data_IF_691912652841
#
_entry.id   IF_691912652841
#
_cell.length_a   1.000
_cell.length_b   1.000
_cell.length_c   1.000
_cell.angle_alpha   90.00
_cell.angle_beta   90.00
_cell.angle_gamma   90.00
#
_symmetry.space_group_name_H-M   'P 1'
#
loop_
_entity.id
_entity.type
_entity.pdbx_description
1 polymer ?
#
# COMPACT_ATOMS: atom_id res chain seq x y z
N UNK A 1 2.44 -22.31 -11.23
CA UNK A 1 2.05 -21.33 -12.24
C UNK A 1 3.21 -20.44 -12.21
N UNK A 2 3.24 -19.91 -13.23
CA UNK A 2 4.80 -19.26 -13.32
C UNK A 2 6.51 -19.47 -12.64
N UNK A 3 6.59 -20.66 -12.90
CA UNK A 3 8.19 -21.34 -12.40
C UNK A 3 8.85 -20.67 -13.43
N UNK A 4 8.78 -20.61 -14.59
CA UNK A 4 9.86 -20.01 -15.60
C UNK A 4 10.25 -18.66 -14.76
N UNK A 5 9.45 -17.40 -13.96
CA UNK A 5 9.62 -16.09 -13.59
C UNK A 5 9.90 -16.15 -12.46
N UNK A 6 9.83 -17.64 -11.52
CA UNK A 6 10.68 -17.90 -10.20
C UNK A 6 12.12 -18.24 -10.42
N UNK A 7 12.06 -19.17 -11.74
CA UNK A 7 13.65 -19.46 -11.98
C UNK A 7 14.56 -18.10 -12.66
N UNK A 8 14.31 -17.15 -12.53
CA UNK A 8 14.87 -16.15 -13.21
C UNK A 8 16.02 -15.59 -12.03
N UNK A 9 17.17 -14.71 -11.95
CA UNK A 9 17.76 -14.42 -10.72
C UNK A 9 16.68 -12.94 -9.85
N UNK A 10 17.24 -12.73 -9.06
CA UNK A 10 15.94 -12.25 -8.29
C UNK A 10 15.57 -10.67 -8.65
N UNK A 11 17.15 -10.23 -8.95
CA UNK A 11 17.33 -8.88 -9.58
C UNK A 11 16.36 -8.55 -11.19
N UNK A 12 16.40 -9.69 -11.54
CA UNK A 12 15.66 -9.54 -13.14
C UNK A 12 14.25 -9.61 -12.69
N UNK A 13 13.43 -11.00 -11.57
CA UNK A 13 12.53 -10.55 -11.18
C UNK A 13 11.96 -9.31 -10.87
N UNK A 14 12.96 -8.39 -9.92
CA UNK A 14 12.32 -7.15 -8.92
C UNK A 14 12.04 -6.09 -10.54
N UNK A 15 13.26 -6.43 -11.74
CA UNK A 15 13.15 -5.43 -12.78
C UNK A 15 12.05 -5.84 -13.61
N UNK A 16 11.24 -6.71 -13.36
CA UNK A 16 10.10 -6.88 -14.36
C UNK A 16 8.81 -6.59 -13.49
N UNK A 17 8.95 -6.84 -12.22
CA UNK A 17 7.59 -5.87 -11.60
C UNK A 17 7.92 -5.03 -10.88
N UNK A 18 8.44 -4.24 -10.92
CA UNK A 18 8.92 -2.71 -10.89
C UNK A 18 8.23 -2.47 -12.31
N UNK A 19 8.81 -2.70 -13.42
CA UNK A 19 7.84 -2.09 -14.83
C UNK A 19 6.50 -2.63 -14.88
N UNK A 20 6.00 -3.46 -14.97
CA UNK A 20 4.83 -3.56 -14.61
C UNK A 20 3.78 -2.88 -13.28
N UNK A 21 4.36 -2.76 -12.13
CA UNK A 21 3.59 -1.84 -11.14
C UNK A 21 3.68 -0.56 -11.34
N UNK A 22 4.67 -0.06 -12.48
CA UNK A 22 4.61 1.56 -12.75
C UNK A 22 3.72 1.62 -13.73
N UNK A 23 3.67 0.56 -15.08
CA UNK A 23 2.61 0.85 -15.99
C UNK A 23 1.39 0.92 -15.55
N UNK A 24 1.12 -0.29 -14.88
CA UNK A 24 -0.37 -0.05 -14.53
C UNK A 24 -0.82 0.68 -12.94
N UNK A 25 0.36 1.11 -12.47
CA UNK A 25 0.28 1.94 -11.53
C UNK A 25 -0.27 3.61 -12.26
N UNK A 26 0.01 3.69 -13.28
CA UNK A 26 -0.04 5.05 -14.09
C UNK A 26 -0.81 5.10 -15.37
N UNK A 27 -1.91 3.82 -15.09
CA UNK A 27 -2.87 3.54 -16.64
C UNK A 27 -3.92 2.88 -16.01
N UNK A 28 -4.92 2.83 -15.87
CA UNK A 28 -6.04 2.13 -16.28
C UNK A 28 -5.44 0.82 -17.00
N UNK A 29 -5.97 -0.32 -16.53
CA UNK A 29 -5.92 -1.68 -16.70
C UNK A 29 -6.06 -1.67 -18.25
N UNK A 30 -7.40 -1.58 -18.72
CA UNK A 30 -7.24 -1.55 -20.08
C UNK A 30 -6.57 -1.11 -20.85
N UNK A 31 -5.81 0.39 -20.63
CA UNK A 31 -5.10 1.12 -21.44
C UNK A 31 -3.91 0.84 -21.02
N UNK A 32 -3.18 0.17 -20.13
CA UNK A 32 -2.01 -0.01 -19.90
C UNK A 32 -1.09 -1.05 -20.77
N UNK A 33 -0.05 -0.49 -21.32
CA UNK A 33 0.29 -0.99 -23.02
C UNK A 33 1.43 -2.30 -22.52
N UNK A 34 0.88 -3.15 -22.26
CA UNK A 34 1.81 -4.53 -22.16
C UNK A 34 3.67 -4.83 -22.44
N UNK A 35 3.62 -4.01 -24.20
CA UNK A 35 4.66 -3.73 -25.00
C UNK A 35 5.46 -2.53 -24.20
N UNK A 36 5.32 -1.47 -23.45
CA UNK A 36 5.67 -0.30 -22.27
C UNK A 36 6.24 -1.28 -20.92
N UNK A 37 5.09 -2.28 -20.65
CA UNK A 37 6.19 -3.23 -19.31
C UNK A 37 7.40 -3.48 -20.02
N UNK A 38 6.89 -4.48 -20.81
CA UNK A 38 8.21 -5.23 -21.72
C UNK A 38 9.82 -4.47 -21.71
N UNK A 39 9.23 -3.04 -22.41
CA UNK A 39 10.28 -1.87 -22.62
C UNK A 39 10.93 -1.58 -21.53
N UNK A 40 10.23 -1.34 -20.87
CA UNK A 40 11.00 -0.95 -19.30
C UNK A 40 11.29 -1.94 -18.24
N UNK A 41 11.09 -3.26 -18.44
CA UNK A 41 11.64 -4.27 -18.06
C UNK A 41 13.02 -4.91 -18.78
N UNK A 42 13.10 -4.50 -20.07
CA UNK A 42 14.31 -4.86 -21.25
C UNK A 42 14.17 -6.16 -21.27
N UNK A 43 13.02 -6.59 -21.72
CA UNK A 43 12.36 -7.71 -22.26
C UNK A 43 11.35 -7.90 -23.64
N UNK A 44 11.33 -8.50 -24.34
CA UNK A 44 10.56 -8.74 -25.52
C UNK A 44 9.43 -9.02 -24.74
N UNK A 45 8.44 -8.31 -25.41
CA UNK A 45 6.38 -8.83 -25.31
C UNK A 45 6.55 -10.09 -25.21
N UNK A 46 6.92 -11.02 -25.90
CA UNK A 46 6.39 -12.73 -26.20
C UNK A 46 7.40 -13.16 -24.96
N UNK A 47 9.09 -12.81 -24.43
CA UNK A 47 9.20 -13.14 -23.13
C UNK A 47 8.41 -12.59 -22.06
N UNK A 48 7.66 -11.57 -21.87
CA UNK A 48 6.50 -11.21 -20.67
C UNK A 48 5.38 -12.58 -20.46
N UNK A 49 4.95 -12.23 -22.16
CA UNK A 49 4.02 -13.46 -21.70
C UNK A 49 4.23 -15.00 -21.93
N UNK A 50 5.75 -15.36 -21.98
CA UNK A 50 6.15 -16.39 -22.08
C UNK A 50 6.24 -16.92 -20.37
N UNK A 51 6.69 -15.78 -19.12
CA UNK A 51 6.04 -16.00 -17.88
C UNK A 51 4.63 -15.63 -17.42
N UNK A 52 3.72 -15.15 -18.28
CA UNK A 52 2.50 -14.20 -17.45
C UNK A 52 1.43 -15.00 -18.89
N UNK A 53 1.24 -15.40 -19.43
CA UNK A 53 0.54 -15.75 -20.69
C UNK A 53 -0.39 -14.72 -21.30
N UNK A 54 -1.19 -14.14 -20.48
CA UNK A 54 -1.68 -13.03 -20.44
C UNK A 54 -1.52 -11.56 -19.57
N UNK A 55 -2.32 -10.37 -19.89
CA UNK A 55 -1.82 -9.53 -19.37
C UNK A 55 -2.90 -9.33 -17.62
N UNK A 56 -4.26 -10.17 -17.94
CA UNK A 56 -4.97 -10.62 -16.53
C UNK A 56 -3.86 -11.41 -15.56
N UNK A 57 -3.80 -12.54 -16.28
CA UNK A 57 -2.74 -13.42 -15.23
C UNK A 57 -1.31 -12.42 -14.83
N UNK A 58 -0.60 -11.64 -15.56
CA UNK A 58 0.48 -10.69 -14.84
C UNK A 58 -0.44 -9.71 -13.63
N UNK A 59 -1.53 -8.78 -14.42
CA UNK A 59 -2.32 -7.99 -13.24
C UNK A 59 -2.42 -8.70 -11.97
N UNK A 60 -3.37 -9.51 -11.84
CA UNK A 60 -3.75 -10.55 -10.66
C UNK A 60 -2.45 -10.99 -10.00
N UNK A 61 -1.22 -11.21 -10.45
CA UNK A 61 -0.22 -12.14 -9.94
C UNK A 61 0.48 -10.57 -9.08
N UNK A 62 0.82 -9.47 -10.03
CA UNK A 62 1.08 -8.48 -9.14
C UNK A 62 -0.12 -8.16 -7.92
N UNK A 63 -0.94 -8.04 -8.28
CA UNK A 63 -2.15 -7.77 -6.87
C UNK A 63 -1.65 -8.65 -5.78
N UNK A 64 -1.24 -10.21 -5.72
CA UNK A 64 -1.13 -11.54 -4.65
C UNK A 64 0.29 -11.05 -4.31
N UNK A 65 1.40 -10.76 -5.26
CA UNK A 65 2.28 -10.46 -4.83
C UNK A 65 2.42 -9.01 -3.79
N UNK A 66 1.94 -8.66 -4.19
CA UNK A 66 1.60 -6.72 -3.14
C UNK A 66 1.49 -7.15 -2.09
N UNK A 67 -0.18 -7.73 -1.74
CA UNK A 67 -0.51 -8.62 -0.90
C UNK A 67 0.25 -9.09 0.18
N UNK A 68 1.06 -10.22 -0.23
CA UNK A 68 2.09 -11.28 0.49
C UNK A 68 3.35 -10.32 1.07
N UNK A 69 3.68 -9.51 0.07
CA UNK A 69 5.04 -8.55 0.10
C UNK A 69 4.25 -7.51 1.30
N UNK A 70 3.28 -6.76 1.23
CA UNK A 70 2.59 -6.29 2.35
C UNK A 70 3.04 -6.87 3.62
N UNK A 71 2.05 -8.32 4.14
CA UNK A 71 1.60 -8.94 4.61
C UNK A 71 3.15 -9.23 5.35
N UNK A 72 4.09 -9.70 4.49
CA UNK A 72 5.36 -9.68 5.32
C UNK A 72 6.21 -8.88 6.23
N UNK A 73 6.34 -7.35 5.25
CA UNK A 73 6.70 -6.55 5.59
C UNK A 73 5.81 -5.75 7.19
N UNK A 74 4.36 -6.09 7.15
CA UNK A 74 3.76 -5.90 8.17
C UNK A 74 4.05 -6.34 9.54
N UNK A 75 4.40 -7.64 9.02
CA UNK A 75 5.05 -8.81 10.29
C UNK A 75 6.19 -8.32 10.87
N UNK A 76 7.32 -7.91 9.86
CA UNK A 76 8.65 -7.38 10.28
C UNK A 76 8.79 -6.36 11.09
N UNK A 77 7.76 -5.60 11.09
CA UNK A 77 8.03 -4.21 11.67
C UNK A 77 6.85 -4.37 12.61
N UNK A 78 6.69 -5.33 13.06
CA UNK A 78 5.42 -5.51 14.26
C UNK A 78 4.42 -4.92 14.39
N UNK A 79 3.58 -4.25 13.04
CA UNK A 79 2.47 -3.44 13.25
C UNK A 79 2.03 -3.19 14.00
N UNK A 80 1.18 -4.83 13.78
CA UNK A 80 0.38 -5.26 15.30
C UNK A 80 0.74 -6.00 16.71
N UNK A 81 1.58 -5.98 16.77
CA UNK A 81 1.96 -6.12 18.35
C UNK A 81 2.45 -5.01 19.16
N UNK A 82 1.75 -4.31 18.83
CA UNK A 82 1.61 -2.88 19.66
C UNK A 82 -0.38 -2.81 20.29
N UNK A 83 -0.85 -1.73 21.13
CA UNK A 83 -2.08 -1.42 21.64
C UNK A 83 -2.04 -0.21 20.72
N UNK A 84 -0.94 0.66 20.94
CA UNK A 84 -1.16 1.96 20.49
C UNK A 84 -1.06 2.62 19.25
N UNK A 85 -2.64 3.05 18.85
CA UNK A 85 -2.76 3.47 17.90
C UNK A 85 -1.64 4.01 16.69
N UNK A 86 -1.23 5.36 16.74
CA UNK A 86 -0.16 5.62 16.67
C UNK A 86 0.81 5.02 16.43
N UNK A 87 1.13 4.12 17.19
CA UNK A 87 2.58 3.87 17.15
C UNK A 87 2.37 2.56 15.97
N UNK A 88 1.45 2.11 15.83
CA UNK A 88 1.29 0.88 14.88
C UNK A 88 0.88 1.82 13.84
N UNK A 89 0.47 2.84 13.29
CA UNK A 89 0.54 3.55 11.95
C UNK A 89 2.37 4.02 11.95
N UNK A 90 3.22 4.40 12.67
CA UNK A 90 4.37 4.63 12.47
C UNK A 90 4.75 3.62 12.16
N UNK A 91 4.94 2.19 12.86
CA UNK A 91 5.51 0.92 12.12
C UNK A 91 5.09 0.78 10.85
N UNK A 92 3.60 0.75 10.09
CA UNK A 92 2.95 0.80 9.10
C UNK A 92 3.44 1.54 8.48
N UNK A 93 4.10 2.94 9.00
CA UNK A 93 4.65 4.39 7.90
C UNK A 93 5.86 3.67 7.63
N UNK A 94 6.87 2.87 8.43
CA UNK A 94 8.34 2.17 7.97
C UNK A 94 8.23 0.87 6.97
N UNK A 95 6.91 0.11 7.53
CA UNK A 95 6.59 -0.98 6.47
C UNK A 95 6.07 -0.80 5.25
N UNK A 96 5.55 0.51 4.76
CA UNK A 96 5.10 0.72 3.80
C UNK A 96 6.37 1.40 3.00
N UNK A 97 7.00 2.26 3.76
CA UNK A 97 8.56 2.89 2.73
C UNK A 97 9.64 2.15 2.67
N UNK A 98 9.97 0.66 3.60
CA UNK A 98 10.65 -0.18 3.11
C UNK A 98 9.76 -1.07 1.97
N UNK A 99 8.87 -0.99 1.68
CA UNK A 99 8.09 -1.55 0.54
C UNK A 99 8.68 -1.13 -0.89
N UNK A 100 8.16 0.70 -0.65
CA UNK A 100 8.23 1.94 -1.29
C UNK A 100 9.61 1.48 -2.22
N UNK A 101 11.13 1.53 -1.29
CA UNK A 101 12.16 1.68 -1.66
C UNK A 101 12.50 0.56 -2.25
N UNK A 102 11.87 -0.73 -2.52
CA UNK A 102 12.30 -1.92 -3.13
C UNK A 102 11.38 -1.88 -4.66
N UNK A 103 9.92 -1.68 -4.59
CA UNK A 103 8.66 -1.53 -5.67
C UNK A 103 8.47 -0.50 -5.32
N UNK A 104 8.87 0.97 -6.24
CA UNK A 104 7.94 2.24 -6.10
C UNK A 104 6.34 2.73 -6.35
N UNK A 105 6.03 1.57 -7.31
CA UNK A 105 5.07 1.90 -7.57
C UNK A 105 4.16 0.80 -7.21
N UNK A 106 4.34 -0.25 -6.26
CA UNK A 106 3.43 -1.01 -5.77
C UNK A 106 2.65 -0.61 -5.15
N UNK A 107 2.32 0.54 -4.25
CA UNK A 107 1.34 1.12 -3.53
C UNK A 107 0.58 1.71 -4.52
N UNK A 108 0.85 2.88 -5.21
CA UNK A 108 -0.27 3.10 -5.91
C UNK A 108 -1.03 2.69 -6.77
N UNK A 109 -0.31 1.34 -7.55
CA UNK A 109 -1.09 0.10 -7.84
C UNK A 109 -2.08 -0.16 -6.57
N UNK A 110 -1.84 -0.45 -5.81
CA UNK A 110 -2.96 -1.62 -4.92
C UNK A 110 -3.93 -0.57 -4.77
N UNK A 111 -3.87 0.92 -4.63
CA UNK A 111 -4.74 1.70 -4.07
C UNK A 111 -5.68 1.78 -5.64
N UNK A 112 -4.63 2.07 -6.72
CA UNK A 112 -5.64 2.36 -8.35
C UNK A 112 -6.64 1.09 -8.12
N UNK A 113 -6.02 -0.15 -8.03
CA UNK A 113 -6.52 -1.61 -8.22
C UNK A 113 -8.07 -1.77 -7.39
N UNK A 114 -8.19 -1.11 -6.30
CA UNK A 114 -9.53 -0.57 -5.80
C UNK A 114 -10.53 0.03 -6.44
N UNK A 115 -9.89 0.87 -6.81
CA UNK A 115 -11.24 1.72 -7.86
C UNK A 115 -11.26 0.66 -9.14
N UNK A 116 -10.37 -0.03 -9.25
CA UNK A 116 -10.33 -0.64 -11.36
C UNK A 116 -11.65 -0.86 -11.19
N UNK A 117 -12.61 -0.85 -12.66
CA UNK A 117 -13.74 -0.81 -13.27
C UNK A 117 -13.73 -1.89 -14.14
N UNK A 118 -12.45 -2.57 -14.64
CA UNK A 118 -12.90 -3.65 -16.04
C UNK A 118 -13.42 -4.65 -15.26
N UNK A 119 -14.29 -5.15 -15.39
CA UNK A 119 -15.33 -6.15 -14.97
C UNK A 119 -14.42 -7.32 -14.52
N UNK A 120 -13.33 -8.04 -15.97
CA UNK A 120 -12.63 -9.14 -15.29
C UNK A 120 -11.89 -9.30 -14.44
N UNK A 121 -11.45 -7.86 -13.89
CA UNK A 121 -10.36 -7.59 -13.60
C UNK A 121 -11.10 -7.36 -11.56
N UNK A 122 -12.22 -6.57 -11.78
CA UNK A 122 -12.70 -6.03 -10.09
C UNK A 122 -13.59 -7.75 -9.79
N UNK A 123 -14.07 -8.61 -10.63
CA UNK A 123 -14.97 -9.83 -10.40
C UNK A 123 -13.75 -10.57 -9.31
N UNK A 124 -12.48 -10.30 -9.34
CA UNK A 124 -11.32 -11.21 -8.72
C UNK A 124 -10.88 -10.38 -7.49
N UNK A 125 -10.66 -9.48 -7.51
CA UNK A 125 -10.13 -7.97 -6.61
C UNK A 125 -11.20 -7.94 -6.04
N UNK A 126 -12.30 -7.42 -6.05
CA UNK A 126 -13.36 -7.12 -5.24
C UNK A 126 -13.73 -7.75 -3.64
N UNK A 127 -13.66 -9.24 -4.04
CA UNK A 127 -14.23 -9.90 -2.95
C UNK A 127 -13.09 -9.73 -1.75
N UNK A 128 -11.60 -9.77 -2.06
CA UNK A 128 -10.65 -9.52 -1.58
C UNK A 128 -10.68 -8.09 -0.83
N UNK A 129 -10.51 -7.33 -1.50
CA UNK A 129 -10.40 -5.65 -1.13
C UNK A 129 -12.14 -5.46 0.22
N UNK A 130 -12.91 -5.90 0.10
CA UNK A 130 -13.97 -5.77 1.07
C UNK A 130 -13.52 -6.88 2.26
N UNK A 131 -13.57 -8.10 1.95
CA UNK A 131 -12.99 -8.93 3.15
C UNK A 131 -11.60 -8.14 4.31
N UNK A 132 -10.78 -7.32 3.76
CA UNK A 132 -9.40 -7.25 4.03
C UNK A 132 -9.89 -5.71 4.61
N UNK A 133 -11.20 -4.72 4.19
CA UNK A 133 -11.63 -3.70 5.02
C UNK A 133 -12.02 -4.24 6.43
N UNK A 134 -13.28 -5.25 6.27
CA UNK A 134 -13.84 -5.46 7.30
C UNK A 134 -13.10 -6.19 8.24
N UNK A 135 -12.42 -7.31 7.75
CA UNK A 135 -10.88 -7.90 8.80
C UNK A 135 -10.04 -7.05 8.75
N UNK A 136 -9.69 -6.12 8.52
CA UNK A 136 -8.86 -4.78 9.23
C UNK A 136 -9.53 -4.22 10.40
N UNK A 137 -10.59 -3.57 10.27
CA UNK A 137 -11.56 -2.97 11.15
C UNK A 137 -11.58 -3.76 12.12
N UNK A 138 -11.57 -4.97 12.44
CA UNK A 138 -12.06 -6.06 13.39
C UNK A 138 -11.06 -6.31 14.19
N UNK A 139 -9.87 -6.13 13.04
CA UNK A 139 -8.73 -6.81 13.78
C UNK A 139 -8.13 -5.18 15.17
N UNK A 140 -8.22 -3.98 14.17
CA UNK A 140 -7.54 -2.92 14.95
C UNK A 140 -8.39 -2.91 16.16
N UNK A 141 -9.76 -2.96 16.04
CA UNK A 141 -10.89 -2.96 17.10
C UNK A 141 -10.40 -3.70 18.50
N UNK A 142 -9.86 -5.29 18.15
CA UNK A 142 -9.71 -5.83 18.90
C UNK A 142 -8.33 -5.97 19.58
N UNK A 143 -7.55 -5.04 18.83
CA UNK A 143 -5.57 -4.91 19.52
C UNK A 143 -5.88 -3.69 20.20
N UNK A 144 -6.18 -2.82 19.73
CA UNK A 144 -6.02 -1.32 19.98
C UNK A 144 -6.78 -0.79 21.60
N UNK A 145 -5.72 -0.48 22.49
CA UNK A 145 -6.54 0.61 23.72
C UNK A 145 -7.16 1.62 23.30
N UNK A 146 -8.52 1.97 23.04
CA UNK A 146 -8.85 3.05 22.51
C UNK A 146 -8.61 3.87 23.82
N UNK A 147 -8.05 3.91 25.08
CA UNK A 147 -8.02 4.73 26.22
C UNK A 147 -6.86 5.85 26.03
N UNK A 148 -6.09 5.50 24.63
CA UNK A 148 -5.04 6.42 24.19
C UNK A 148 -5.38 7.14 22.93
N UNK A 149 -6.80 7.19 23.24
CA UNK A 149 -7.50 8.21 21.71
C UNK A 149 -8.78 8.85 22.98
N UNK A 150 -9.04 10.77 22.28
CA UNK A 150 -10.23 10.77 23.09
C UNK A 150 -11.44 10.38 22.57
N UNK A 151 -12.48 10.05 23.67
CA UNK A 151 -13.59 9.54 23.84
C UNK A 151 -14.88 10.27 23.19
N UNK A 152 -14.66 11.59 23.12
CA UNK A 152 -15.65 12.71 22.06
C UNK A 152 -15.63 11.91 20.86
N UNK A 153 -15.36 11.13 19.93
CA UNK A 153 -15.13 10.96 18.50
C UNK A 153 -14.90 9.60 18.46
N UNK A 154 -16.20 8.97 17.96
CA UNK A 154 -16.23 7.87 17.52
C UNK A 154 -14.34 6.91 16.85
N UNK A 155 -14.10 5.74 17.45
CA UNK A 155 -12.48 5.71 16.60
C UNK A 155 -12.66 5.35 14.93
N UNK A 156 -14.02 4.67 14.88
CA UNK A 156 -13.92 4.68 13.47
C UNK A 156 -14.44 5.56 12.66
N UNK A 157 -14.92 6.47 12.86
CA UNK A 157 -14.34 8.15 12.38
C UNK A 157 -13.03 8.31 12.11
N UNK A 158 -12.20 8.36 12.92
CA UNK A 158 -10.78 9.03 13.25
C UNK A 158 -10.48 7.99 12.17
N UNK A 159 -10.39 6.73 12.06
CA UNK A 159 -9.79 6.04 11.02
C UNK A 159 -9.75 5.98 9.56
N UNK A 160 -11.15 6.29 9.56
CA UNK A 160 -11.68 6.74 8.13
C UNK A 160 -10.98 8.03 7.87
N UNK A 161 -11.32 9.15 8.53
CA UNK A 161 -10.39 10.34 8.43
C UNK A 161 -8.69 10.58 7.57
N UNK A 162 -8.48 9.26 8.83
CA UNK A 162 -6.95 9.31 8.40
C UNK A 162 -6.51 8.60 7.14
N UNK A 163 -7.29 7.05 6.70
CA UNK A 163 -7.30 6.21 5.85
C UNK A 163 -6.95 7.22 4.60
N UNK A 164 -8.92 7.90 4.45
CA UNK A 164 -8.93 8.65 2.90
C UNK A 164 -8.20 9.97 3.29
N UNK A 165 -7.02 10.41 4.19
CA UNK A 165 -5.84 11.46 3.84
C UNK A 165 -4.82 10.88 3.49
N UNK A 166 -4.23 9.16 4.26
CA UNK A 166 -3.36 8.80 3.96
C UNK A 166 -3.13 8.53 2.29
N UNK A 167 -4.39 7.72 1.66
CA UNK A 167 -4.81 7.55 0.51
C UNK A 167 -4.35 8.94 -0.27
N UNK A 168 -4.84 10.30 -0.09
CA UNK A 168 -4.84 11.15 -0.54
C UNK A 168 -3.79 12.03 -0.71
N UNK A 169 -2.88 11.96 -0.05
CA UNK A 169 -1.23 12.22 0.47
C UNK A 169 -0.31 11.34 -0.65
N UNK A 170 -0.83 9.77 -0.64
CA UNK A 170 0.09 9.47 -1.35
C UNK A 170 0.11 9.47 -3.02
N UNK A 171 -1.55 9.31 -3.17
CA UNK A 171 -1.62 9.75 -4.65
C UNK A 171 -1.03 11.51 -5.19
N UNK A 172 -1.38 12.40 -4.15
CA UNK A 172 -0.55 13.59 -4.60
C UNK A 172 0.75 13.71 -4.30
N UNK A 173 1.38 12.48 -3.60
CA UNK A 173 2.74 12.83 -3.57
C UNK A 173 3.73 11.69 -5.07
N UNK A 174 2.79 10.77 -5.38
CA UNK A 174 2.77 10.25 -7.13
C UNK A 174 3.00 11.58 -8.00
N UNK A 175 2.03 12.41 -7.77
CA UNK A 175 1.81 13.11 -9.00
C UNK A 175 2.36 14.38 -8.89
N UNK A 176 3.88 14.41 -8.18
CA UNK A 176 4.92 15.61 -7.92
C UNK A 176 5.70 15.30 -8.84
N UNK A 177 5.42 13.73 -9.03
CA UNK A 177 7.00 13.07 -9.62
C UNK A 177 8.01 13.13 -9.72
N UNK A 178 8.03 13.14 -7.97
CA UNK A 178 8.97 13.74 -7.02
C UNK A 178 9.42 11.64 -6.25
N UNK A 179 9.72 10.70 -6.38
CA UNK A 179 9.39 9.58 -5.69
C UNK A 179 10.84 9.21 -5.02
N UNK A 180 11.00 10.30 -3.92
CA UNK A 180 12.33 10.24 -2.32
C UNK A 180 11.09 9.72 -1.76
N UNK A 181 11.49 8.44 -1.30
CA UNK A 181 11.05 7.79 -0.12
C UNK A 181 11.29 8.31 0.80
N UNK A 182 12.45 8.74 1.17
CA UNK A 182 12.88 9.77 2.56
C UNK A 182 11.93 11.03 2.53
N UNK A 183 11.09 11.90 1.71
CA UNK A 183 10.65 12.92 1.64
C UNK A 183 9.29 12.58 2.25
N UNK A 184 8.65 11.40 1.20
CA UNK A 184 7.36 10.79 1.55
C UNK A 184 6.71 10.28 3.01
N UNK A 185 8.64 10.03 3.62
CA UNK A 185 8.18 9.39 5.02
C UNK A 185 8.23 10.29 6.18
N UNK A 186 9.00 11.47 5.87
CA UNK A 186 9.03 12.32 6.35
C UNK A 186 7.56 13.18 6.86
N UNK A 187 7.27 14.16 5.50
CA UNK A 187 5.80 14.51 5.50
C UNK A 187 4.69 13.58 6.32
N UNK A 188 5.00 12.07 5.75
CA UNK A 188 3.82 11.26 6.49
C UNK A 188 4.05 11.31 8.35
N UNK A 189 5.11 11.08 8.57
CA UNK A 189 5.34 11.10 10.07
C UNK A 189 4.60 12.08 10.77
N UNK A 190 5.03 13.81 10.10
CA UNK A 190 4.62 14.74 10.93
C UNK A 190 3.02 14.99 10.88
N UNK A 191 2.36 14.34 9.19
CA UNK A 191 1.05 14.05 10.10
C UNK A 191 0.48 13.25 10.76
N UNK A 192 1.03 11.64 11.06
CA UNK A 192 0.84 11.03 11.61
C UNK A 192 0.77 12.11 13.45
N UNK A 193 2.05 12.45 13.53
CA UNK A 193 2.69 13.38 14.65
C UNK A 193 1.11 14.46 15.20
N UNK A 194 0.91 15.11 13.85
CA UNK A 194 -0.33 16.29 13.83
C UNK A 194 -1.72 15.24 14.14
N UNK A 195 -2.02 14.15 13.71
CA UNK A 195 -2.91 13.32 14.21
C UNK A 195 -2.80 12.94 15.89
N UNK A 196 -1.70 12.26 16.32
CA UNK A 196 -1.98 12.04 17.78
C UNK A 196 -1.88 13.42 18.24
N UNK A 197 -1.53 14.99 18.44
CA UNK A 197 -2.07 15.69 19.10
C UNK A 197 -3.43 16.29 18.82
N UNK A 198 -4.25 15.63 17.67
CA UNK A 198 -5.88 16.01 17.47
C UNK A 198 -6.42 15.21 18.27
N UNK A 199 -6.03 13.54 17.78
CA UNK A 199 -6.95 12.61 18.15
C UNK A 199 -6.55 11.24 19.18
N UNK A 200 -5.39 11.93 19.69
CA UNK A 200 -4.95 11.32 21.00
C UNK A 200 -5.64 12.10 22.49
N UNK A 201 -5.43 10.84 23.20
CA UNK A 201 -5.62 11.79 24.53
C UNK A 201 -4.81 12.88 24.80
N UNK A 202 -5.61 14.12 25.56
CA UNK A 202 -4.82 15.15 26.59
C UNK A 202 -4.08 14.30 27.69
N UNK A 203 -2.95 14.39 27.47
CA UNK A 203 -1.81 14.51 28.41
C UNK A 203 -2.12 15.13 29.84
N UNK A 204 -2.03 15.18 31.27
CA UNK A 204 -1.39 16.16 32.35
C UNK A 204 -1.11 17.56 31.77
N UNK A 205 0.66 16.91 31.02
CA UNK A 205 1.57 17.44 30.73
C UNK A 205 1.27 18.89 29.30
N UNK A 206 -0.40 18.21 28.78
CA UNK A 206 -0.42 19.16 27.64
C UNK A 206 -1.61 20.02 28.02
N UNK A 207 -1.93 20.18 29.13
CA UNK A 207 -2.99 21.31 29.90
C UNK A 207 -1.67 22.07 30.43
N UNK A 208 -0.82 22.21 30.37
CA UNK A 208 -0.15 23.23 31.33
C UNK A 208 0.50 23.79 30.39
N UNK A 209 0.52 23.86 29.07
CA UNK A 209 1.59 24.58 28.13
C UNK A 209 0.09 25.19 27.50
N UNK A 210 -0.80 25.28 27.68
CA UNK A 210 -2.58 26.22 27.53
C UNK A 210 -2.58 27.47 28.85
#
# INVERSE_FOLDING_TARGET
MNEKFYALPEEKQSQILNAAYKVFAMNQYKKAPTSEIAAEAGISKSLLYHYFHNKQELYIFLWNHAADLTKKYMCKYKVYETDDFFEMMRRGLMAKCAVMRKYTFLSLFSINSYFEIEPDIQSIIQPDVQDAAQTTLELLLSILNLDFIRKDIEFVRIYKEILYASDGMLKYWYRTGNYDVTVFEHEYLEMINHWEIVYGKETENDRKKL
#
